data_IF_142869529759
#
_entry.id   IF_142869529759
#
_cell.length_a   1.000
_cell.length_b   1.000
_cell.length_c   1.000
_cell.angle_alpha   90.00
_cell.angle_beta   90.00
_cell.angle_gamma   90.00
#
_symmetry.space_group_name_H-M   'P 1'
#
loop_
_entity.id
_entity.type
_entity.pdbx_description
1 polymer ?
#
# COMPACT_ATOMS: atom_id res chain seq x y z
N UNK A 1 -2.16 15.76 16.09
CA UNK A 1 -2.41 15.29 14.65
C UNK A 1 -0.73 15.49 13.99
N UNK A 2 -0.70 14.38 13.08
CA UNK A 2 0.11 13.90 12.15
C UNK A 2 0.40 15.77 11.32
N UNK A 3 1.95 15.49 10.76
CA UNK A 3 2.06 16.91 9.86
C UNK A 3 1.65 16.49 8.05
N UNK A 4 0.94 15.45 8.39
CA UNK A 4 0.70 14.81 6.94
C UNK A 4 -1.26 14.88 7.08
N UNK A 5 -1.55 14.65 8.34
CA UNK A 5 -3.24 14.54 8.34
C UNK A 5 -3.44 16.40 8.68
N UNK A 6 -2.78 16.84 9.15
CA UNK A 6 -3.00 18.83 9.25
C UNK A 6 -2.58 19.10 8.00
N UNK A 7 -1.84 18.55 6.31
CA UNK A 7 -1.77 19.29 5.51
C UNK A 7 -3.21 18.58 5.14
N UNK A 8 -3.47 17.20 4.81
CA UNK A 8 -4.70 17.14 4.28
C UNK A 8 -5.89 17.80 4.42
N UNK A 9 -6.19 18.21 5.76
CA UNK A 9 -7.23 19.02 6.30
C UNK A 9 -6.81 20.17 6.02
N UNK A 10 -6.11 20.63 5.93
CA UNK A 10 -5.82 21.90 5.37
C UNK A 10 -5.72 22.21 4.13
N UNK A 11 -5.82 21.43 3.43
CA UNK A 11 -5.84 21.50 1.67
C UNK A 11 -7.78 21.30 1.60
N UNK A 12 -8.39 20.31 1.96
CA UNK A 12 -9.82 20.28 2.15
C UNK A 12 -10.78 21.21 2.84
N UNK A 13 -9.77 22.44 3.64
CA UNK A 13 -10.75 23.30 4.12
C UNK A 13 -10.86 24.32 3.50
N UNK A 14 -10.18 24.29 2.18
CA UNK A 14 -9.87 25.42 1.23
C UNK A 14 -11.24 24.58 0.34
N UNK A 15 -11.90 23.86 0.25
CA UNK A 15 -12.89 23.72 -1.00
C UNK A 15 -14.20 23.56 0.06
N UNK A 16 -15.27 24.10 -0.23
CA UNK A 16 -16.38 23.82 0.52
C UNK A 16 -16.98 22.77 -0.27
N UNK A 17 -16.98 22.55 -0.95
CA UNK A 17 -17.31 21.36 -2.08
C UNK A 17 -17.00 20.07 -1.61
N UNK A 18 -17.26 18.78 -1.43
CA UNK A 18 -16.55 17.30 -1.48
C UNK A 18 -15.57 17.64 -3.01
N UNK A 19 -14.06 17.18 -2.86
CA UNK A 19 -13.66 16.39 -4.29
C UNK A 19 -13.21 15.18 -4.50
N UNK A 20 -12.70 15.25 -5.59
CA UNK A 20 -12.08 13.48 -5.91
C UNK A 20 -11.19 13.16 -5.15
N UNK A 21 -10.71 12.07 -4.75
CA UNK A 21 -9.40 11.44 -4.62
C UNK A 21 -8.45 11.45 -5.55
N UNK A 22 -8.75 11.69 -6.65
CA UNK A 22 -7.60 12.16 -7.59
C UNK A 22 -7.32 13.65 -7.48
N UNK A 23 -8.15 14.40 -7.42
CA UNK A 23 -7.84 15.79 -6.94
C UNK A 23 -7.05 16.45 -5.93
N UNK A 24 -7.49 15.42 -4.77
CA UNK A 24 -6.68 15.49 -3.91
C UNK A 24 -5.24 14.99 -3.54
N UNK A 25 -5.07 14.08 -4.42
CA UNK A 25 -3.58 13.17 -4.99
C UNK A 25 -2.95 14.27 -5.70
N UNK A 26 -3.01 15.06 -6.75
CA UNK A 26 -2.72 15.92 -7.69
C UNK A 26 -2.63 17.58 -6.87
N UNK A 27 -2.95 17.30 -5.82
CA UNK A 27 -3.35 18.71 -5.43
C UNK A 27 -1.77 18.46 -4.18
N UNK A 28 -1.00 17.29 -3.75
CA UNK A 28 -0.60 17.12 -2.78
C UNK A 28 0.73 16.14 -3.11
N UNK A 29 0.42 16.30 -4.47
CA UNK A 29 2.03 15.07 -5.22
C UNK A 29 3.05 15.73 -4.73
N UNK A 30 3.47 16.84 -4.46
CA UNK A 30 5.23 17.33 -4.25
C UNK A 30 5.31 17.03 -1.96
N UNK A 31 3.78 16.43 -1.99
CA UNK A 31 4.08 16.10 -0.12
C UNK A 31 3.97 14.97 0.05
N UNK A 32 3.24 13.98 -1.04
CA UNK A 32 3.49 12.59 -0.74
C UNK A 32 4.63 11.82 -1.91
N UNK A 33 5.43 11.32 -1.34
CA UNK A 33 6.25 10.45 -1.69
C UNK A 33 5.27 9.70 -3.56
N UNK A 34 5.23 9.85 -4.44
CA UNK A 34 5.25 8.87 -5.37
C UNK A 34 4.85 7.46 -5.86
N UNK A 35 6.04 6.84 -4.92
CA UNK A 35 6.55 5.62 -4.92
C UNK A 35 5.53 4.75 -3.47
N UNK A 36 4.78 5.57 -2.93
CA UNK A 36 4.09 5.25 -1.98
C UNK A 36 2.56 5.67 -2.03
N UNK A 37 1.44 5.73 -2.84
CA UNK A 37 0.07 6.05 -3.13
C UNK A 37 -0.17 5.50 -2.11
N UNK A 38 0.00 4.49 -1.08
CA UNK A 38 -0.54 3.37 -0.01
C UNK A 38 -0.36 4.78 1.19
N UNK A 39 0.30 5.56 0.71
CA UNK A 39 0.85 6.71 2.32
C UNK A 39 -0.73 7.79 2.14
N UNK A 40 -0.56 7.99 1.25
CA UNK A 40 -1.83 9.30 1.42
C UNK A 40 -3.02 8.51 1.68
N UNK A 41 -3.42 7.28 0.79
CA UNK A 41 -4.91 6.20 1.02
C UNK A 41 -4.79 6.51 2.30
N UNK A 42 -3.57 5.59 3.11
CA UNK A 42 -3.74 5.45 4.55
C UNK A 42 -3.69 7.04 5.80
N UNK A 43 -3.28 7.83 5.08
CA UNK A 43 -3.72 9.00 6.08
C UNK A 43 -5.17 9.57 6.06
N UNK A 44 -6.02 9.44 4.75
CA UNK A 44 -7.78 9.83 4.25
C UNK A 44 -8.04 8.75 5.24
N UNK A 45 -7.52 7.44 4.99
CA UNK A 45 -8.31 6.75 5.67
C UNK A 45 -8.13 6.76 7.56
N UNK A 46 -7.13 7.11 8.04
CA UNK A 46 -6.94 7.19 8.93
C UNK A 46 -7.89 8.17 9.89
N UNK A 47 -7.77 9.66 9.01
CA UNK A 47 -8.66 10.86 9.38
C UNK A 47 -10.28 10.59 9.06
N UNK A 48 -10.56 9.63 8.11
CA UNK A 48 -11.92 9.03 7.54
C UNK A 48 -12.40 8.16 9.11
N UNK A 49 -11.30 7.80 9.47
CA UNK A 49 -11.98 6.67 10.46
C UNK A 49 -12.09 7.14 12.17
N UNK A 50 -11.31 8.53 12.36
CA UNK A 50 -11.39 9.45 13.07
C UNK A 50 -12.69 10.70 13.04
N UNK A 51 -13.28 10.04 12.48
CA UNK A 51 -14.58 11.21 12.00
C UNK A 51 -13.96 12.55 11.60
N UNK A 52 -13.07 12.78 10.81
CA UNK A 52 -12.38 14.08 10.54
C UNK A 52 -12.66 14.37 9.08
N UNK A 53 -12.94 13.54 8.38
CA UNK A 53 -13.31 13.60 6.89
C UNK A 53 -14.32 12.55 6.57
N UNK A 54 -14.96 12.58 5.86
CA UNK A 54 -16.18 12.30 4.94
C UNK A 54 -15.80 11.90 3.52
N UNK A 55 -15.35 10.51 3.16
CA UNK A 55 -15.20 9.66 1.87
C UNK A 55 -16.15 9.45 1.62
N UNK A 56 -17.28 9.98 0.50
CA UNK A 56 -18.46 9.13 -0.01
C UNK A 56 -17.78 8.66 -1.61
N UNK A 57 -17.76 7.20 -1.44
CA UNK A 57 -17.02 7.27 -3.01
C UNK A 57 -18.43 7.90 -4.08
N UNK A 58 -19.17 8.23 -4.12
CA UNK A 58 -20.13 9.57 -4.96
C UNK A 58 -20.42 10.46 -4.62
N UNK A 59 -19.85 10.98 -3.48
CA UNK A 59 -20.01 12.49 -3.57
C UNK A 59 -18.41 13.45 -3.59
N UNK A 60 -17.60 12.35 -3.61
CA UNK A 60 -16.32 12.66 -3.40
C UNK A 60 -15.57 13.03 -1.47
N UNK A 61 -14.53 13.50 -1.05
CA UNK A 61 -14.00 13.55 0.11
C UNK A 61 -14.19 14.94 0.91
N UNK A 62 -14.73 15.50 1.87
CA UNK A 62 -14.77 16.37 2.43
C UNK A 62 -14.71 16.26 3.62
N UNK A 63 -14.29 17.75 4.37
CA UNK A 63 -13.91 18.11 5.69
C UNK A 63 -15.14 17.68 6.62
N UNK A 64 -14.85 17.00 7.74
CA UNK A 64 -16.78 17.28 8.63
C UNK A 64 -16.22 18.59 9.41
N UNK A 65 -17.50 18.75 10.41
CA UNK A 65 -17.52 20.29 11.41
C UNK A 65 -16.03 19.46 12.48
N UNK A 66 -16.13 18.27 12.76
CA UNK A 66 -15.09 17.79 13.81
C UNK A 66 -13.55 18.28 13.45
N UNK A 67 -13.64 17.80 11.67
CA UNK A 67 -12.28 17.98 11.14
C UNK A 67 -11.99 19.43 11.10
N UNK A 68 -12.88 20.25 10.71
CA UNK A 68 -12.64 21.89 10.84
C UNK A 68 -12.08 21.99 11.64
N UNK A 69 -12.49 22.16 13.57
CA UNK A 69 -12.54 22.47 14.71
C UNK A 69 -11.23 21.77 15.56
N UNK A 70 -10.91 20.53 14.70
CA UNK A 70 -9.32 19.80 15.35
C UNK A 70 -8.67 20.68 14.60
N UNK A 71 -8.68 20.97 13.57
CA UNK A 71 -7.83 21.78 12.68
C UNK A 71 -7.37 23.31 13.04
N UNK A 72 -8.56 24.06 13.49
CA UNK A 72 -8.70 25.48 14.27
C UNK A 72 -8.19 25.32 15.19
N UNK A 73 -7.81 23.90 16.19
CA UNK A 73 -7.68 23.96 17.74
C UNK A 73 -6.11 23.32 17.59
N UNK A 74 -5.75 22.75 16.44
CA UNK A 74 -4.13 22.76 16.49
C UNK A 74 -3.30 23.53 15.94
N UNK A 75 -2.71 23.97 17.29
CA UNK A 75 -1.10 25.24 16.70
C UNK A 75 -1.01 24.79 15.61
N UNK A 76 -0.91 25.84 14.29
CA UNK A 76 -0.04 25.38 13.37
C UNK A 76 1.47 25.03 13.35
N UNK A 77 1.68 24.00 12.91
CA UNK A 77 3.29 23.40 12.76
C UNK A 77 4.39 24.18 12.85
N UNK A 78 5.17 25.01 14.08
CA UNK A 78 5.50 26.05 13.25
C UNK A 78 6.44 25.50 11.85
N UNK A 79 6.07 27.05 11.56
CA UNK A 79 7.07 26.53 10.22
C UNK A 79 8.55 26.65 10.11
N UNK A 80 9.51 26.27 10.88
CA UNK A 80 10.37 26.68 11.01
C UNK A 80 11.15 25.17 11.77
N UNK A 81 10.62 24.30 12.44
CA UNK A 81 11.00 22.73 12.23
C UNK A 81 11.04 22.29 10.66
N UNK A 82 10.85 23.09 9.46
CA UNK A 82 10.58 22.11 8.12
C UNK A 82 12.72 21.69 7.60
N UNK A 83 13.00 20.91 8.32
CA UNK A 83 14.61 20.17 7.83
C UNK A 83 14.33 18.84 8.50
N UNK A 84 14.52 18.17 7.63
CA UNK A 84 14.64 16.53 8.04
C UNK A 84 15.12 16.13 8.97
N UNK A 85 15.08 16.18 10.45
CA UNK A 85 15.23 15.52 11.54
C UNK A 85 15.49 13.93 11.23
N UNK A 86 16.70 13.54 10.60
CA UNK A 86 17.22 12.28 10.71
C UNK A 86 17.38 11.92 11.92
N UNK A 87 16.26 11.30 12.49
CA UNK A 87 16.06 10.44 13.93
C UNK A 87 15.25 9.13 13.56
N UNK A 88 16.56 8.33 13.21
CA UNK A 88 16.90 7.14 13.79
C UNK A 88 15.75 6.38 14.22
N UNK A 89 14.75 5.14 13.11
CA UNK A 89 14.24 4.78 12.77
C UNK A 89 13.96 3.98 11.87
N UNK A 90 15.39 3.62 11.36
CA UNK A 90 15.47 2.64 10.19
C UNK A 90 15.23 1.46 10.37
N UNK A 91 15.79 1.02 11.54
CA UNK A 91 16.40 -0.33 11.92
C UNK A 91 15.48 -1.63 11.80
N UNK A 92 13.79 -1.39 12.07
CA UNK A 92 12.75 -2.36 11.70
C UNK A 92 12.75 -2.63 10.60
N UNK A 93 12.21 -1.87 9.59
CA UNK A 93 11.54 -1.88 8.49
C UNK A 93 12.27 -2.03 7.20
N UNK A 94 13.61 -1.89 7.59
CA UNK A 94 15.01 -2.88 6.90
C UNK A 94 14.88 -3.86 7.32
N UNK A 95 14.73 -4.28 8.33
CA UNK A 95 14.59 -6.09 8.69
C UNK A 95 13.40 -6.52 7.92
N UNK A 96 12.10 -6.45 8.30
CA UNK A 96 10.88 -6.84 7.64
C UNK A 96 11.06 -6.51 6.22
N UNK A 97 11.75 -5.48 5.72
CA UNK A 97 11.81 -5.95 3.55
C UNK A 97 12.91 -6.77 3.09
N UNK A 98 13.46 -7.20 4.23
CA UNK A 98 15.32 -8.59 3.90
C UNK A 98 13.91 -9.55 4.08
N UNK A 99 12.96 -9.72 5.54
CA UNK A 99 12.90 -10.68 5.34
C UNK A 99 11.61 -11.03 4.38
N UNK A 100 10.79 -9.81 4.23
CA UNK A 100 9.45 -10.54 2.81
C UNK A 100 10.35 -10.93 1.55
N UNK A 101 11.21 -10.16 1.50
CA UNK A 101 12.19 -10.34 0.02
C UNK A 101 12.56 -11.64 0.34
N UNK A 102 12.85 -12.48 1.27
CA UNK A 102 13.50 -14.21 1.33
C UNK A 102 12.40 -14.85 1.61
N UNK A 103 11.04 -14.79 2.25
CA UNK A 103 9.95 -15.84 2.41
C UNK A 103 9.34 -15.75 1.09
N UNK A 104 9.37 -14.71 -0.01
CA UNK A 104 8.68 -14.62 -1.03
C UNK A 104 9.82 -15.68 -1.88
N UNK A 105 11.03 -15.24 -2.15
CA UNK A 105 11.82 -16.34 -2.54
C UNK A 105 12.11 -17.40 -2.73
N UNK A 106 12.02 -18.00 -0.92
CA UNK A 106 11.44 -19.17 -0.88
C UNK A 106 10.01 -19.89 -1.20
N UNK A 107 9.15 -19.29 -1.23
CA UNK A 107 8.09 -19.80 -1.20
C UNK A 107 8.10 -19.90 -2.79
N UNK A 108 8.45 -19.32 -3.79
CA UNK A 108 8.60 -19.07 -5.51
C UNK A 108 9.36 -20.48 -5.70
N UNK A 109 10.43 -20.53 -5.18
CA UNK A 109 11.46 -21.66 -5.40
C UNK A 109 11.08 -23.17 -4.99
N UNK A 110 10.07 -23.30 -3.81
CA UNK A 110 8.92 -24.40 -3.50
C UNK A 110 8.03 -24.62 -4.17
N UNK A 111 7.32 -23.37 -4.76
CA UNK A 111 6.48 -23.42 -5.92
C UNK A 111 6.66 -24.06 -7.71
N UNK A 112 7.86 -23.94 -7.66
CA UNK A 112 8.89 -24.21 -8.85
C UNK A 112 9.03 -26.07 -8.84
N UNK A 113 9.42 -26.22 -7.82
CA UNK A 113 9.84 -27.47 -7.22
C UNK A 113 8.54 -28.44 -7.48
N UNK A 114 7.42 -27.62 -6.43
CA UNK A 114 6.11 -28.70 -6.44
C UNK A 114 6.06 -28.75 -7.79
N UNK A 115 5.52 -27.65 -8.89
CA UNK A 115 5.15 -28.02 -10.28
C UNK A 115 6.01 -28.88 -11.25
N UNK A 116 7.05 -29.09 -11.11
CA UNK A 116 8.41 -29.96 -11.58
C UNK A 116 7.94 -31.28 -10.75
N UNK A 117 8.07 -31.29 -9.64
CA UNK A 117 7.47 -32.46 -8.99
C UNK A 117 6.37 -33.31 -9.04
N UNK A 118 5.50 -32.42 -9.96
CA UNK A 118 3.84 -32.93 -10.51
C UNK A 118 3.92 -33.27 -11.49
N UNK A 119 4.64 -32.39 -12.73
CA UNK A 119 5.21 -32.54 -14.18
C UNK A 119 5.90 -34.10 -14.02
N UNK A 120 6.34 -34.53 -13.69
CA UNK A 120 7.72 -35.96 -13.78
C UNK A 120 6.75 -36.84 -13.25
N UNK A 121 6.14 -36.41 -12.15
CA UNK A 121 4.75 -37.59 -11.61
C UNK A 121 3.91 -38.12 -12.76
N UNK A 122 3.22 -36.84 -12.97
CA UNK A 122 2.38 -36.60 -14.09
C UNK A 122 2.98 -37.58 -15.48
N UNK A 123 4.26 -37.62 -15.64
CA UNK A 123 5.05 -38.70 -16.80
C UNK A 123 5.36 -39.43 -16.74
N UNK A 124 5.16 -40.11 -15.14
CA UNK A 124 6.14 -41.25 -14.45
C UNK A 124 4.46 -42.30 -14.74
N UNK A 125 3.03 -41.50 -14.39
CA UNK A 125 1.88 -42.44 -14.82
C UNK A 125 1.62 -42.17 -16.08
N UNK A 126 1.45 -41.32 -16.87
CA UNK A 126 1.38 -41.97 -18.08
C UNK A 126 2.37 -43.00 -19.38
N UNK A 127 3.50 -42.95 -18.56
CA UNK A 127 4.58 -44.26 -18.98
C UNK A 127 3.29 -45.49 -18.44
N UNK A 128 2.98 -45.64 -17.37
CA UNK A 128 2.35 -46.66 -16.42
C UNK A 128 1.13 -47.02 -17.08
N UNK A 129 0.06 -45.99 -17.18
CA UNK A 129 -0.72 -46.17 -17.79
C UNK A 129 -0.68 -46.64 -19.43
N UNK A 130 -0.10 -45.98 -20.55
CA UNK A 130 0.31 -46.33 -21.52
C UNK A 130 1.50 -47.43 -21.93
N UNK A 131 0.90 -48.17 -21.98
CA UNK A 131 2.33 -49.22 -22.27
C UNK A 131 2.57 -49.04 -23.66
N UNK A 132 1.64 -48.56 -24.95
CA UNK A 132 1.89 -47.98 -26.48
C UNK A 132 2.86 -47.18 -26.40
N UNK A 133 3.38 -46.14 -25.64
CA UNK A 133 4.40 -44.86 -25.53
C UNK A 133 5.36 -45.36 -24.73
N UNK A 134 5.74 -46.44 -23.92
CA UNK A 134 7.05 -47.16 -24.01
C UNK A 134 7.39 -47.56 -25.05
N UNK A 135 6.55 -48.67 -25.79
CA UNK A 135 7.33 -49.24 -27.05
C UNK A 135 7.64 -48.24 -28.01
N UNK A 136 7.00 -46.91 -28.20
CA UNK A 136 7.60 -46.12 -29.09
C UNK A 136 9.00 -45.50 -28.79
N UNK A 137 9.18 -45.19 -27.84
CA UNK A 137 10.87 -44.53 -27.11
C UNK A 137 11.99 -45.82 -27.38
N UNK A 138 11.39 -47.05 -27.23
CA UNK A 138 12.56 -47.87 -26.96
C UNK A 138 12.47 -48.85 -28.48
N UNK A 139 12.30 -48.29 -29.81
CA UNK A 139 12.04 -48.77 -31.11
C UNK A 139 13.39 -47.73 -32.06
#
# INVERSE_FOLDING_TARGET
MEDKEYLVLKYLSRFDTPIQFNELENGLKDHFDKNKKDNLLFVVSNLEFRGLLEDNYRKGIQITQTGRSELNGSAEPASDEFTPRRKKKRSRADEDDKASGFVYRTYWLMFAFSIVSFVLALFSLLFWFFPGLRNAFFK
#
